data_IF_296419437035
#
_entry.id   IF_296419437035
#
_cell.length_a   1.000
_cell.length_b   1.000
_cell.length_c   1.000
_cell.angle_alpha   90.00
_cell.angle_beta   90.00
_cell.angle_gamma   90.00
#
_symmetry.space_group_name_H-M   'P 1'
#
loop_
_entity.id
_entity.type
_entity.pdbx_description
1 polymer ?
#
# COMPACT_ATOMS: atom_id res chain seq x y z
N UNK A 1 -5.72 -2.53 5.02
CA UNK A 1 -5.45 -2.89 3.54
C UNK A 1 -3.89 -1.95 3.60
N UNK A 2 -3.24 -2.89 2.70
CA UNK A 2 -2.29 -2.21 2.57
C UNK A 2 -2.10 -1.27 0.76
N UNK A 3 -1.12 -0.28 1.18
CA UNK A 3 -0.67 -0.19 -0.38
C UNK A 3 0.85 0.34 -0.98
N UNK A 4 1.11 -0.53 -1.24
CA UNK A 4 2.68 -0.80 -1.62
C UNK A 4 3.25 -0.40 -3.27
N UNK A 5 4.05 0.27 -3.16
CA UNK A 5 4.99 0.31 -4.34
C UNK A 5 5.74 -0.85 -4.29
N UNK A 6 6.39 -1.29 -4.93
CA UNK A 6 7.35 -2.79 -5.42
C UNK A 6 7.72 -3.01 -7.08
N UNK A 7 8.57 -1.29 -6.95
CA UNK A 7 9.50 -1.74 -8.22
C UNK A 7 10.08 -3.07 -8.32
N UNK A 8 10.68 -3.80 -7.21
CA UNK A 8 12.07 -4.84 -7.53
C UNK A 8 11.08 -5.99 -8.77
N UNK A 9 9.91 -5.54 -8.98
CA UNK A 9 9.13 -6.65 -9.86
C UNK A 9 9.48 -5.91 -11.28
N UNK A 10 9.37 -4.57 -11.12
CA UNK A 10 9.70 -3.50 -12.27
C UNK A 10 10.86 -3.63 -12.74
N UNK A 11 11.83 -3.63 -12.28
CA UNK A 11 13.44 -3.98 -11.87
C UNK A 11 13.55 -5.77 -12.03
N UNK A 12 12.83 -6.49 -12.33
CA UNK A 12 13.34 -7.91 -12.47
C UNK A 12 14.48 -8.38 -11.35
N UNK A 13 13.88 -7.85 -10.48
CA UNK A 13 14.81 -8.46 -8.90
C UNK A 13 13.60 -9.55 -8.35
N UNK A 14 12.75 -9.80 -8.36
CA UNK A 14 11.77 -10.53 -8.25
C UNK A 14 10.48 -10.68 -9.42
N UNK A 15 9.76 -11.73 -9.55
CA UNK A 15 8.64 -12.29 -10.62
C UNK A 15 7.72 -11.61 -9.40
N UNK A 16 6.03 -11.33 -9.93
CA UNK A 16 5.07 -11.33 -9.15
C UNK A 16 4.68 -12.30 -8.31
N UNK A 17 4.90 -13.97 -8.40
CA UNK A 17 4.72 -15.04 -7.91
C UNK A 17 5.47 -15.06 -6.48
N UNK A 18 6.67 -14.87 -6.99
CA UNK A 18 7.63 -14.55 -5.58
C UNK A 18 7.19 -13.32 -4.09
N UNK A 19 6.51 -12.24 -5.18
CA UNK A 19 6.47 -10.97 -4.60
C UNK A 19 4.75 -11.91 -3.22
N UNK A 20 3.78 -12.03 -4.42
CA UNK A 20 2.89 -12.41 -3.48
C UNK A 20 2.82 -13.86 -2.26
N UNK A 21 4.45 -14.48 -2.59
CA UNK A 21 4.45 -15.74 -1.70
C UNK A 21 5.02 -14.58 -0.28
N UNK A 22 5.99 -13.34 -0.60
CA UNK A 22 6.23 -12.80 0.77
C UNK A 22 4.92 -12.06 1.26
N UNK A 23 3.51 -11.57 0.52
CA UNK A 23 2.87 -11.74 1.21
C UNK A 23 1.88 -12.24 2.01
N UNK A 24 1.84 -13.29 1.24
CA UNK A 24 1.10 -14.52 1.79
C UNK A 24 2.29 -14.65 2.96
N UNK A 25 2.79 -15.00 3.12
CA UNK A 25 4.10 -15.09 4.69
C UNK A 25 3.74 -13.62 5.53
N UNK A 26 4.00 -12.50 5.30
CA UNK A 26 3.43 -11.45 6.03
C UNK A 26 2.11 -11.67 6.76
N UNK A 27 0.90 -11.82 5.88
CA UNK A 27 0.03 -12.06 6.27
C UNK A 27 -0.84 -12.94 7.18
N UNK A 28 0.05 -14.20 6.96
CA UNK A 28 0.06 -15.36 8.13
C UNK A 28 1.16 -15.30 9.38
N UNK A 29 2.13 -14.11 9.12
CA UNK A 29 3.28 -14.26 10.38
C UNK A 29 2.13 -13.22 11.29
N UNK A 30 1.43 -12.11 10.73
CA UNK A 30 0.62 -11.28 11.64
C UNK A 30 -0.68 -12.35 12.19
N UNK A 31 -1.61 -13.07 11.84
CA UNK A 31 -2.23 -13.77 11.80
C UNK A 31 -1.59 -14.49 13.27
N UNK A 32 -0.34 -14.98 13.09
CA UNK A 32 -0.29 -16.31 14.30
C UNK A 32 0.37 -15.40 15.32
N UNK A 33 1.12 -14.08 15.08
CA UNK A 33 1.98 -13.38 16.04
C UNK A 33 0.53 -12.39 17.12
N UNK A 34 -0.23 -11.83 16.17
CA UNK A 34 -0.96 -10.78 17.15
C UNK A 34 -2.56 -10.61 16.71
N UNK A 35 -3.09 -12.18 16.51
CA UNK A 35 -4.18 -12.61 15.61
C UNK A 35 -4.54 -11.42 15.09
N UNK A 36 -3.76 -10.53 13.97
CA UNK A 36 -4.27 -9.38 13.13
C UNK A 36 -4.22 -9.69 11.91
N UNK A 37 -5.08 -9.03 11.12
CA UNK A 37 -5.36 -9.73 9.50
C UNK A 37 -5.03 -8.56 8.95
N UNK A 38 -4.85 -8.73 7.11
CA UNK A 38 -5.02 -7.56 6.57
C UNK A 38 -5.56 -8.16 5.27
N UNK A 39 -6.71 -7.30 5.24
CA UNK A 39 -7.89 -7.59 4.25
C UNK A 39 -7.54 -7.86 3.07
N UNK A 40 -6.87 -6.81 2.14
CA UNK A 40 -6.37 -6.84 1.32
C UNK A 40 -4.39 -6.24 1.06
N UNK A 41 -3.96 -6.54 -0.17
CA UNK A 41 -2.64 -5.53 -0.79
C UNK A 41 -2.81 -5.27 -2.10
N UNK A 42 -2.87 -3.94 -2.46
CA UNK A 42 -2.19 -3.08 -3.71
C UNK A 42 -1.14 -2.94 -3.63
N UNK A 43 -0.34 -3.76 -4.91
CA UNK A 43 1.10 -3.30 -4.95
C UNK A 43 1.00 -2.54 -6.50
N UNK A 44 2.24 -1.86 -6.56
CA UNK A 44 2.48 -1.53 -7.82
C UNK A 44 4.00 -1.58 -7.96
N UNK A 45 3.74 -2.67 -9.40
CA UNK A 45 5.17 -3.35 -9.87
C UNK A 45 5.50 -2.07 -11.14
N UNK A 46 5.37 -1.26 -10.94
CA UNK A 46 5.68 -0.43 -11.91
C UNK A 46 6.91 0.14 -12.17
N UNK A 47 8.03 0.56 -13.00
CA UNK A 47 9.02 1.13 -13.01
C UNK A 47 9.50 1.25 -14.63
N UNK A 48 9.26 2.52 -14.53
CA UNK A 48 9.41 3.41 -15.96
C UNK A 48 10.64 2.66 -16.77
N UNK A 49 11.94 2.38 -16.72
CA UNK A 49 12.87 1.93 -17.32
C UNK A 49 13.23 0.42 -17.09
N UNK A 50 11.72 -0.35 -17.01
CA UNK A 50 11.76 -2.04 -16.71
C UNK A 50 12.09 -2.34 -18.52
N UNK A 51 12.53 -3.78 -18.24
CA UNK A 51 12.87 -4.62 -19.75
C UNK A 51 11.71 -4.86 -20.11
N UNK A 52 10.49 -5.11 -19.19
CA UNK A 52 9.22 -5.62 -19.57
C UNK A 52 8.15 -4.23 -19.71
N UNK A 53 7.55 -4.32 -21.10
CA UNK A 53 7.06 -3.42 -21.48
C UNK A 53 5.55 -3.03 -20.77
N UNK A 54 5.29 -4.03 -20.00
CA UNK A 54 3.77 -4.01 -19.04
C UNK A 54 4.16 -3.20 -17.88
N UNK A 55 5.49 -3.09 -17.25
CA UNK A 55 5.66 -2.32 -16.23
C UNK A 55 6.11 -1.25 -16.45
N UNK A 56 6.29 -0.61 -17.56
CA UNK A 56 6.54 1.07 -17.87
C UNK A 56 5.46 2.17 -17.78
N UNK A 57 4.41 1.21 -17.96
CA UNK A 57 3.15 2.22 -18.59
C UNK A 57 2.44 2.68 -17.57
N UNK A 58 2.18 2.19 -16.40
CA UNK A 58 0.69 2.74 -15.72
C UNK A 58 1.60 3.37 -14.72
N UNK A 59 1.57 4.51 -14.45
CA UNK A 59 2.23 5.71 -13.53
C UNK A 59 0.81 6.12 -12.23
N UNK A 60 -0.43 5.77 -12.97
CA UNK A 60 -1.38 6.19 -12.33
C UNK A 60 -1.40 4.95 -10.85
N UNK A 61 -1.26 3.99 -11.02
CA UNK A 61 -1.46 2.83 -9.94
C UNK A 61 -0.15 2.50 -9.15
N UNK A 62 1.19 4.19 -9.21
CA UNK A 62 1.72 4.10 -8.65
C UNK A 62 2.11 5.37 -7.82
N UNK A 63 2.02 5.36 -6.18
CA UNK A 63 2.71 6.39 -5.51
C UNK A 63 3.80 7.51 -5.92
N UNK A 64 3.27 8.81 -6.01
CA UNK A 64 2.45 9.51 -5.39
C UNK A 64 0.73 9.74 -6.26
N UNK A 65 0.77 8.79 -7.15
CA UNK A 65 -1.02 8.59 -7.78
C UNK A 65 -1.52 7.96 -6.99
N UNK A 66 -2.67 7.96 -7.13
CA UNK A 66 -3.70 8.01 -6.14
C UNK A 66 -4.28 6.32 -6.60
N UNK A 67 -4.37 5.76 -7.80
CA UNK A 67 -4.75 4.33 -8.37
C UNK A 67 -4.76 3.70 -7.37
N UNK A 68 -4.09 2.88 -6.87
CA UNK A 68 -4.04 2.07 -5.80
C UNK A 68 -5.08 2.01 -4.84
N UNK A 69 -4.98 3.46 -4.27
CA UNK A 69 -5.99 3.74 -3.13
C UNK A 69 -7.18 3.61 -4.14
N UNK A 70 -7.45 4.34 -5.25
CA UNK A 70 -9.34 4.38 -5.64
C UNK A 70 -9.51 2.92 -5.63
N UNK A 71 -8.72 1.92 -6.45
CA UNK A 71 -8.83 0.97 -6.26
C UNK A 71 -9.61 0.02 -5.13
N UNK A 72 -8.85 -0.10 -4.00
CA UNK A 72 -9.51 -0.44 -2.83
C UNK A 72 -10.73 0.38 -2.56
N UNK A 73 -10.51 1.62 -2.39
CA UNK A 73 -11.61 1.85 -2.06
C UNK A 73 -12.88 1.36 -3.34
N UNK A 74 -12.81 1.67 -4.63
CA UNK A 74 -14.06 0.78 -5.27
C UNK A 74 -14.49 -0.72 -4.81
N UNK A 75 -13.30 -1.54 -4.80
CA UNK A 75 -12.95 -3.09 -4.47
C UNK A 75 -14.00 -3.41 -3.00
N UNK A 76 -13.41 -2.25 -2.12
CA UNK A 76 -14.28 -2.60 -0.54
C UNK A 76 -15.01 -1.42 -0.14
N UNK A 77 -15.44 -0.70 -0.60
CA UNK A 77 -16.38 0.12 -0.83
C UNK A 77 -16.27 1.39 0.67
N UNK A 78 -15.07 1.53 0.48
CA UNK A 78 -14.27 2.47 1.54
C UNK A 78 -14.94 3.77 1.88
N UNK A 79 -15.59 4.38 2.88
CA UNK A 79 -15.90 5.84 3.01
C UNK A 79 -14.49 6.62 3.23
N UNK A 80 -14.35 7.29 2.71
CA UNK A 80 -13.08 8.17 3.14
C UNK A 80 -13.17 8.89 3.67
N UNK A 81 -14.15 9.56 3.81
CA UNK A 81 -14.56 10.83 5.06
C UNK A 81 -14.14 9.79 6.85
N UNK A 82 -14.51 8.26 6.63
CA UNK A 82 -14.00 7.73 7.65
C UNK A 82 -12.88 6.82 7.83
N UNK A 83 -12.39 7.06 7.30
CA UNK A 83 -11.05 6.23 6.87
C UNK A 83 -9.48 7.10 6.24
N UNK A 84 -8.59 6.65 6.84
CA UNK A 84 -6.93 7.59 7.29
C UNK A 84 -6.36 6.43 6.46
N UNK A 85 -5.30 7.27 5.75
CA UNK A 85 -3.96 6.28 5.60
C UNK A 85 -2.32 6.78 6.54
N UNK A 86 -1.56 5.65 6.69
CA UNK A 86 -0.84 5.79 7.37
C UNK A 86 0.21 5.64 6.59
N UNK A 87 1.34 6.58 6.27
CA UNK A 87 2.83 6.31 5.60
C UNK A 87 4.04 7.12 5.66
N UNK A 88 5.11 6.71 5.53
CA UNK A 88 6.16 6.99 6.27
C UNK A 88 7.09 7.97 4.86
N UNK A 89 6.50 7.83 3.75
CA UNK A 89 7.19 8.24 2.96
C UNK A 89 6.24 9.62 2.04
N UNK A 90 6.84 10.66 1.25
CA UNK A 90 6.18 12.24 0.61
C UNK A 90 5.25 11.46 -0.18
N UNK A 91 5.25 10.71 -0.70
CA UNK A 91 4.77 9.58 -2.01
C UNK A 91 3.62 9.36 -1.16
N UNK A 92 3.00 8.76 -0.22
CA UNK A 92 2.13 8.47 0.55
C UNK A 92 1.14 9.05 0.86
N UNK A 93 1.87 10.54 1.40
CA UNK A 93 1.19 12.08 1.64
C UNK A 93 0.60 12.22 -0.34
N UNK A 94 0.94 12.24 -0.59
CA UNK A 94 0.87 13.23 -1.81
C UNK A 94 -0.31 12.17 -2.64
N UNK A 95 -0.38 10.79 -2.71
CA UNK A 95 -1.37 10.14 -2.83
C UNK A 95 -2.48 9.83 -1.96
N UNK A 96 -2.43 9.89 -0.78
CA UNK A 96 -3.84 9.84 -0.15
C UNK A 96 -4.50 11.55 -0.18
N UNK A 97 -3.80 12.67 -0.57
CA UNK A 97 -4.08 13.59 -0.68
C UNK A 97 -5.05 13.72 -1.85
N UNK A 98 -4.17 12.94 -3.01
CA UNK A 98 -5.10 13.12 -4.51
C UNK A 98 -6.61 11.78 -4.51
N UNK A 99 -6.37 11.28 -3.43
CA UNK A 99 -7.68 10.46 -2.91
C UNK A 99 -8.72 11.03 -1.93
N UNK A 100 -8.69 11.97 -1.65
CA UNK A 100 -9.15 12.50 -0.66
C UNK A 100 -9.11 12.17 0.43
N UNK A 101 -8.38 11.34 1.13
CA UNK A 101 -8.18 10.36 2.22
C UNK A 101 -7.26 11.35 3.35
N UNK A 102 -7.59 11.23 4.43
CA UNK A 102 -6.98 11.32 5.35
C UNK A 102 -5.66 11.03 5.68
N UNK A 103 -4.31 11.87 5.86
CA UNK A 103 -2.97 11.17 5.70
C UNK A 103 -2.19 11.61 7.45
N UNK A 104 -1.59 10.37 7.69
CA UNK A 104 -1.03 10.90 9.08
C UNK A 104 0.64 9.95 8.74
N UNK A 105 1.58 11.03 9.07
CA UNK A 105 3.18 10.05 9.20
C UNK A 105 3.40 9.45 9.84
N UNK A 106 3.66 8.05 9.75
CA UNK A 106 4.43 6.62 10.83
C UNK A 106 5.62 7.89 12.01
N UNK A 107 4.69 7.40 12.91
CA UNK A 107 5.64 7.88 13.99
C UNK A 107 6.61 7.32 14.66
N UNK A 108 7.91 7.45 15.27
CA UNK A 108 8.64 6.64 15.27
C UNK A 108 8.26 5.56 16.68
N UNK A 109 7.21 5.69 16.95
CA UNK A 109 6.40 4.47 17.95
C UNK A 109 5.48 3.45 17.89
N UNK A 110 5.58 2.43 18.37
CA UNK A 110 4.36 1.01 17.90
C UNK A 110 3.10 1.82 16.97
N UNK A 111 3.31 1.06 15.66
CA UNK A 111 2.32 1.78 14.69
C UNK A 111 0.83 0.99 15.55
N UNK A 112 0.84 0.37 16.55
CA UNK A 112 -0.58 0.16 17.34
C UNK A 112 -1.07 1.27 18.20
N UNK A 113 -0.10 1.74 19.03
CA UNK A 113 -0.06 2.90 19.64
C UNK A 113 -0.87 4.03 19.08
N UNK A 114 -0.07 4.55 17.40
CA UNK A 114 -0.54 5.52 16.46
C UNK A 114 -1.79 5.05 16.29
N UNK A 115 -2.18 3.74 16.09
CA UNK A 115 -3.38 3.66 15.42
C UNK A 115 -4.62 3.82 16.68
N UNK A 116 -4.11 3.23 18.24
CA UNK A 116 -5.21 3.66 19.07
C UNK A 116 -5.30 5.01 19.05
N UNK A 117 -4.25 6.11 19.17
CA UNK A 117 -4.49 7.30 19.42
C UNK A 117 -5.41 7.95 18.28
N UNK A 118 -5.28 7.56 17.04
CA UNK A 118 -6.27 7.95 15.75
C UNK A 118 -7.55 7.81 15.91
N UNK A 119 -7.61 6.70 16.49
CA UNK A 119 -9.08 5.88 16.57
C UNK A 119 -10.23 6.44 18.00
N UNK A 120 -9.44 7.25 18.95
CA UNK A 120 -10.30 8.10 19.51
C UNK A 120 -10.50 9.23 19.14
#
# INVERSE_FOLDING_TARGET
IVITNQACVGKNIINEKKLNTIHFKMKSYLMKKNKSYVDDIFFSPYYKYSNHSKYRLNKFDRKPNPGMILKAVNKWNINLKKSFFIGDQITDFKAAKKAGLRFYYKENKSLLNQLIKISK
#
